data_IF_226389320005
#
_entry.id   IF_226389320005
#
_cell.length_a   1.000
_cell.length_b   1.000
_cell.length_c   1.000
_cell.angle_alpha   90.00
_cell.angle_beta   90.00
_cell.angle_gamma   90.00
#
_symmetry.space_group_name_H-M   'P 1'
#
loop_
_entity.id
_entity.type
_entity.pdbx_description
1 polymer ?
#
# COMPACT_ATOMS: atom_id res chain seq x y z
N UNK A 1 40.62 30.73 31.12
CA UNK A 1 41.21 28.84 30.50
C UNK A 1 41.09 27.67 31.66
N UNK A 2 41.84 28.24 32.55
CA UNK A 2 41.91 27.10 33.61
C UNK A 2 41.01 26.01 34.17
N UNK A 3 39.72 26.66 34.56
CA UNK A 3 38.69 26.51 35.38
C UNK A 3 37.96 25.26 34.29
N UNK A 4 37.89 25.64 33.11
CA UNK A 4 37.29 24.53 31.73
C UNK A 4 37.98 23.12 32.07
N UNK A 5 38.81 23.00 31.77
CA UNK A 5 40.06 21.89 31.71
C UNK A 5 39.94 21.40 32.94
N UNK A 6 39.44 21.66 33.72
CA UNK A 6 39.45 21.30 35.22
C UNK A 6 37.92 20.14 35.30
N UNK A 7 37.01 20.89 34.57
CA UNK A 7 35.39 20.44 34.83
C UNK A 7 35.49 19.26 33.79
N UNK A 8 36.27 19.49 32.56
CA UNK A 8 36.18 17.96 31.63
C UNK A 8 37.26 17.03 31.78
N UNK A 9 38.26 17.05 33.03
CA UNK A 9 38.90 15.83 33.33
C UNK A 9 37.38 15.23 34.17
N UNK A 10 36.66 16.11 34.78
CA UNK A 10 36.02 15.65 36.53
C UNK A 10 34.60 14.92 35.66
N UNK A 11 34.44 15.40 34.31
CA UNK A 11 33.51 14.53 33.82
C UNK A 11 33.53 13.48 32.92
N UNK A 12 35.05 13.51 32.03
CA UNK A 12 35.40 12.16 31.42
C UNK A 12 35.61 10.89 32.76
N UNK A 13 36.69 11.35 33.39
CA UNK A 13 36.50 10.25 34.83
C UNK A 13 34.76 9.62 35.59
N UNK A 14 33.67 10.64 35.70
CA UNK A 14 32.25 10.36 35.70
C UNK A 14 31.88 9.46 34.81
N UNK A 15 32.30 10.00 33.51
CA UNK A 15 31.53 8.61 32.28
C UNK A 15 32.16 7.34 32.82
N UNK A 16 33.89 7.23 32.59
CA UNK A 16 34.48 6.08 32.74
C UNK A 16 34.23 5.26 33.99
N UNK A 17 33.83 6.02 34.63
CA UNK A 17 33.67 4.98 36.33
C UNK A 17 31.98 4.65 36.21
N UNK A 18 31.48 5.18 35.20
CA UNK A 18 29.41 5.20 35.04
C UNK A 18 29.44 4.21 34.25
N UNK A 19 30.47 4.02 33.36
CA UNK A 19 30.84 3.05 32.09
C UNK A 19 29.90 1.98 32.33
N UNK A 20 29.46 0.96 33.14
CA UNK A 20 28.80 -0.10 32.99
C UNK A 20 27.22 0.78 33.20
N UNK A 21 26.68 1.60 33.94
CA UNK A 21 25.46 1.73 34.14
C UNK A 21 25.25 2.63 33.14
N UNK A 22 26.31 3.12 32.06
CA UNK A 22 25.20 4.11 30.42
C UNK A 22 25.25 2.80 30.03
N UNK A 23 26.03 1.82 30.08
CA UNK A 23 25.76 0.90 28.76
C UNK A 23 24.23 -0.11 29.15
N UNK A 24 24.06 0.12 30.63
CA UNK A 24 22.92 -0.88 30.59
C UNK A 24 21.78 -0.13 30.31
N UNK A 25 21.73 1.16 30.90
CA UNK A 25 20.80 2.30 30.50
C UNK A 25 20.63 2.44 28.78
N UNK A 26 21.80 2.31 28.05
CA UNK A 26 21.36 2.09 26.82
C UNK A 26 21.02 0.94 25.80
N UNK A 27 21.48 -0.22 26.75
CA UNK A 27 20.27 -1.53 26.18
C UNK A 27 18.87 -1.36 26.66
N UNK A 28 18.74 -0.82 27.79
CA UNK A 28 17.31 -0.98 28.13
C UNK A 28 16.40 0.09 27.57
N UNK A 29 17.09 1.03 26.77
CA UNK A 29 16.53 2.28 26.05
C UNK A 29 16.21 1.56 24.83
N UNK A 30 16.80 0.69 24.43
CA UNK A 30 17.01 0.20 22.88
C UNK A 30 15.22 -0.65 23.01
N UNK A 31 14.71 -1.21 24.24
CA UNK A 31 13.82 -1.64 23.84
C UNK A 31 12.51 -0.82 23.50
N UNK A 32 12.18 0.60 24.30
CA UNK A 32 11.35 1.06 24.03
C UNK A 32 11.74 1.86 22.19
N UNK A 33 12.81 1.66 21.87
CA UNK A 33 12.83 2.11 20.63
C UNK A 33 12.65 1.17 20.06
N UNK A 34 12.86 0.08 19.77
CA UNK A 34 12.34 -1.08 19.42
C UNK A 34 10.97 -1.02 18.67
N UNK A 35 10.57 -1.32 20.07
CA UNK A 35 8.60 -1.10 19.83
C UNK A 35 8.29 0.48 19.16
N UNK A 36 9.04 1.52 19.47
CA UNK A 36 8.57 2.54 18.67
C UNK A 36 8.80 2.47 17.18
N UNK A 37 9.95 2.14 16.70
CA UNK A 37 10.41 1.38 15.10
C UNK A 37 9.33 0.75 14.65
N UNK A 38 8.46 -0.09 15.42
CA UNK A 38 7.74 -1.00 14.92
C UNK A 38 6.04 -0.61 14.77
N UNK A 39 5.82 0.71 15.51
CA UNK A 39 4.78 1.04 15.76
C UNK A 39 4.57 2.25 14.86
N UNK A 40 5.98 2.49 14.53
CA UNK A 40 5.71 3.96 13.67
C UNK A 40 5.36 3.69 12.32
N UNK A 41 4.16 4.24 12.02
CA UNK A 41 3.99 3.97 10.30
C UNK A 41 4.56 5.41 9.90
N UNK A 42 4.74 5.38 8.40
CA UNK A 42 4.49 6.42 7.64
C UNK A 42 3.58 6.62 6.52
N UNK A 43 3.37 7.99 6.88
CA UNK A 43 1.96 8.24 5.79
C UNK A 43 2.15 8.50 4.53
N UNK A 44 2.51 7.50 3.58
CA UNK A 44 3.04 8.15 2.04
C UNK A 44 1.88 8.87 1.50
N UNK A 45 1.06 9.24 2.43
CA UNK A 45 -0.23 10.14 1.57
C UNK A 45 0.08 11.79 1.18
N UNK A 46 0.23 11.81 0.24
CA UNK A 46 0.84 12.91 -0.33
C UNK A 46 -0.77 14.17 -0.07
N UNK A 47 -2.16 13.68 -0.17
CA UNK A 47 -3.04 14.69 -0.24
C UNK A 47 -3.76 14.85 1.65
N UNK A 48 -2.46 14.73 2.51
CA UNK A 48 -3.12 14.32 3.61
C UNK A 48 -1.91 15.85 4.16
N UNK A 49 -1.13 16.20 3.38
CA UNK A 49 -0.51 17.35 3.23
C UNK A 49 -0.97 18.26 2.44
N UNK A 50 -2.03 18.56 1.81
CA UNK A 50 -2.49 19.58 1.32
C UNK A 50 -4.04 20.33 2.02
N UNK A 51 -3.96 21.56 2.03
CA UNK A 51 -4.83 22.32 2.74
C UNK A 51 -6.18 21.73 2.59
N UNK A 52 -6.63 21.49 3.62
CA UNK A 52 -8.30 21.44 3.42
C UNK A 52 -9.17 22.55 2.44
N UNK A 53 -10.04 21.77 1.93
CA UNK A 53 -10.93 22.68 0.91
C UNK A 53 -10.53 22.81 -0.22
N UNK A 54 -9.37 22.31 -1.14
CA UNK A 54 -9.14 22.00 -2.33
C UNK A 54 -9.73 21.25 -2.75
N UNK A 55 -10.60 21.76 -4.47
CA UNK A 55 -11.36 20.40 -4.97
C UNK A 55 -10.80 18.93 -5.07
N UNK A 56 -9.16 18.74 -5.18
CA UNK A 56 -8.92 17.58 -5.10
C UNK A 56 -9.09 16.76 -4.01
N UNK A 57 -9.29 17.21 -2.72
CA UNK A 57 -9.50 16.84 -1.51
C UNK A 57 -11.27 16.42 -1.44
N UNK A 58 -11.77 17.47 -1.57
CA UNK A 58 -13.27 17.41 -2.05
C UNK A 58 -13.77 16.81 -2.98
N UNK A 59 -13.04 16.08 -4.37
CA UNK A 59 -13.15 14.99 -5.19
C UNK A 59 -12.66 13.92 -4.46
N UNK A 60 -11.79 13.80 -3.68
CA UNK A 60 -11.82 12.27 -3.11
C UNK A 60 -12.18 11.96 -2.32
N UNK A 61 -13.04 13.11 -1.33
CA UNK A 61 -14.31 12.71 -0.50
C UNK A 61 -15.41 12.46 -1.06
N UNK A 62 -16.02 12.64 -2.47
CA UNK A 62 -17.14 12.55 -2.61
C UNK A 62 -16.64 10.71 -3.22
N UNK A 63 -15.56 10.87 -4.14
CA UNK A 63 -14.98 9.19 -4.23
C UNK A 63 -15.44 8.44 -2.85
N UNK A 64 -14.82 8.89 -2.44
CA UNK A 64 -14.78 7.60 -1.00
C UNK A 64 -16.19 7.47 -0.38
N UNK A 65 -16.89 8.41 -0.22
CA UNK A 65 -18.12 8.58 0.65
C UNK A 65 -19.18 8.23 0.10
N UNK A 66 -19.75 9.12 -1.15
CA UNK A 66 -20.85 8.69 -2.41
C UNK A 66 -20.53 7.53 -2.94
N UNK A 67 -19.52 7.77 -3.61
CA UNK A 67 -19.29 6.48 -4.73
C UNK A 67 -18.82 5.28 -3.77
N UNK A 68 -17.98 5.05 -2.49
CA UNK A 68 -16.97 4.04 -1.83
C UNK A 68 -16.34 3.69 -2.78
N UNK A 69 -15.29 4.32 -3.26
CA UNK A 69 -14.22 4.27 -4.01
C UNK A 69 -12.97 5.43 -3.63
N UNK A 70 -11.97 4.58 -3.12
CA UNK A 70 -11.06 5.42 -2.53
C UNK A 70 -9.71 5.50 -3.46
N UNK A 71 -9.74 3.96 -4.14
CA UNK A 71 -8.25 4.17 -5.07
C UNK A 71 -8.34 3.34 -5.98
N UNK A 72 -7.87 2.90 -7.10
CA UNK A 72 -7.65 1.75 -7.96
C UNK A 72 -6.41 1.65 -8.20
N UNK A 73 -5.87 -0.08 -8.35
CA UNK A 73 -4.61 -0.53 -8.75
C UNK A 73 -5.13 -1.56 -10.30
N UNK A 74 -3.51 -1.66 -10.75
CA UNK A 74 -4.02 -2.46 -12.23
C UNK A 74 -3.09 -3.80 -11.54
N UNK A 75 -3.53 -4.72 -12.47
CA UNK A 75 -3.51 -6.16 -12.42
C UNK A 75 -2.70 -6.57 -13.46
N UNK A 76 -1.68 -6.45 -14.17
CA UNK A 76 -1.26 -7.28 -15.31
C UNK A 76 -1.12 -8.87 -15.29
N UNK A 77 -1.92 -9.71 -16.39
CA UNK A 77 -1.39 -10.65 -15.72
C UNK A 77 -1.40 -11.47 -17.90
N UNK A 78 -0.04 -12.23 -17.66
CA UNK A 78 0.35 -12.74 -18.54
C UNK A 78 0.32 -13.84 -18.92
N UNK A 79 -0.23 -14.73 -20.25
CA UNK A 79 0.03 -15.83 -20.64
C UNK A 79 -0.79 -16.49 -20.22
N UNK A 80 -2.07 -16.31 -19.14
CA UNK A 80 -3.19 -16.94 -18.62
C UNK A 80 -4.25 -17.03 -19.49
N UNK A 81 -4.66 -18.10 -19.41
CA UNK A 81 -6.14 -18.07 -21.00
C UNK A 81 -7.51 -17.25 -19.84
N UNK A 82 -8.07 -16.83 -20.46
CA UNK A 82 -9.48 -16.42 -19.73
C UNK A 82 -10.17 -16.73 -18.63
N UNK A 83 -10.51 -18.70 -18.74
CA UNK A 83 -10.71 -19.49 -17.77
C UNK A 83 -9.98 -19.10 -16.38
N UNK A 84 -8.95 -19.45 -16.36
CA UNK A 84 -8.45 -19.17 -15.12
C UNK A 84 -7.95 -17.64 -14.79
N UNK A 85 -8.01 -16.78 -15.98
CA UNK A 85 -7.83 -15.32 -15.66
C UNK A 85 -9.32 -15.16 -14.97
N UNK A 86 -10.61 -15.27 -14.94
CA UNK A 86 -11.79 -15.46 -14.44
C UNK A 86 -11.40 -15.55 -13.22
N UNK A 87 -11.44 -17.07 -12.93
CA UNK A 87 -10.66 -17.51 -11.89
C UNK A 87 -10.19 -16.41 -10.62
N UNK A 88 -8.81 -16.14 -11.16
CA UNK A 88 -8.28 -15.00 -10.69
C UNK A 88 -8.98 -13.77 -10.33
N UNK A 89 -9.52 -13.03 -10.99
CA UNK A 89 -10.94 -11.97 -10.44
C UNK A 89 -11.55 -12.36 -9.83
N UNK A 90 -11.79 -13.48 -9.86
CA UNK A 90 -12.97 -13.73 -8.11
C UNK A 90 -12.11 -14.26 -6.98
N UNK A 91 -11.26 -14.66 -6.99
CA UNK A 91 -10.31 -14.70 -6.11
C UNK A 91 -9.59 -13.32 -5.32
N UNK A 92 -9.20 -12.46 -5.95
CA UNK A 92 -9.17 -11.11 -6.13
C UNK A 92 -10.53 -10.37 -5.47
N UNK A 93 -11.75 -10.53 -6.41
CA UNK A 93 -12.77 -9.84 -5.56
C UNK A 93 -13.28 -10.38 -4.07
N UNK A 94 -13.06 -11.51 -3.83
CA UNK A 94 -12.86 -11.99 -2.63
C UNK A 94 -11.77 -11.62 -1.29
N UNK A 95 -10.86 -11.13 -1.61
CA UNK A 95 -10.05 -10.13 -0.94
C UNK A 95 -10.54 -8.68 0.21
N UNK A 96 -10.53 -8.45 1.16
CA UNK A 96 -10.84 -7.47 1.79
C UNK A 96 -10.65 -6.19 1.34
N UNK A 97 -11.20 -5.23 1.56
CA UNK A 97 -10.92 -4.24 1.04
C UNK A 97 -11.03 -4.01 -0.50
N UNK A 98 -11.03 -4.83 -1.40
CA UNK A 98 -11.48 -5.41 -2.63
C UNK A 98 -12.97 -4.46 -2.61
N UNK A 99 -13.36 -3.94 -3.52
CA UNK A 99 -14.25 -3.42 -4.26
C UNK A 99 -15.17 -3.89 -4.98
N UNK A 100 -14.61 -3.98 -6.45
CA UNK A 100 -14.65 -4.50 -7.48
C UNK A 100 -13.49 -4.81 -7.87
N UNK A 101 -13.46 -5.78 -9.23
CA UNK A 101 -12.71 -5.86 -10.14
C UNK A 101 -13.32 -6.47 -11.35
N UNK A 102 -12.52 -4.38 -12.41
CA UNK A 102 -13.07 -4.74 -13.83
C UNK A 102 -11.95 -5.11 -14.36
N UNK A 103 -12.84 -6.52 -15.34
CA UNK A 103 -12.19 -6.91 -16.41
C UNK A 103 -13.36 -6.67 -17.60
N UNK A 104 -12.32 -7.12 -18.81
CA UNK A 104 -13.49 -7.30 -19.94
C UNK A 104 -14.75 -7.70 -20.45
N UNK A 105 -14.66 -8.64 -19.39
CA UNK A 105 -15.82 -9.59 -18.96
C UNK A 105 -17.11 -8.65 -17.98
N UNK A 106 -16.70 -7.95 -17.77
CA UNK A 106 -17.97 -6.80 -16.71
C UNK A 106 -18.65 -5.90 -17.70
N UNK A 107 -18.05 -6.23 -19.28
CA UNK A 107 -18.92 -6.11 -20.07
C UNK A 107 -19.12 -6.22 -21.62
N UNK A 108 -18.61 -7.74 -21.29
CA UNK A 108 -19.29 -8.61 -22.35
C UNK A 108 -18.97 -10.61 -21.65
N UNK A 109 -20.58 -10.75 -21.73
CA UNK A 109 -20.12 -12.03 -21.27
C UNK A 109 -19.17 -12.90 -21.93
N UNK A 110 -17.94 -13.81 -21.04
CA UNK A 110 -16.69 -14.71 -21.64
C UNK A 110 -17.47 -15.56 -22.60
N UNK A 111 -19.21 -16.44 -22.75
CA UNK A 111 -19.81 -16.78 -23.71
C UNK A 111 -19.51 -16.24 -24.87
N UNK A 112 -19.42 -15.25 -25.13
CA UNK A 112 -19.71 -14.60 -26.35
C UNK A 112 -18.18 -14.66 -27.03
N UNK A 113 -17.90 -15.23 -28.08
CA UNK A 113 -16.77 -15.69 -29.20
C UNK A 113 -16.28 -14.12 -29.46
N UNK A 114 -14.60 -13.76 -29.14
CA UNK A 114 -14.23 -13.09 -29.13
C UNK A 114 -14.12 -11.95 -30.67
N UNK A 115 -14.27 -12.67 -31.42
CA UNK A 115 -14.78 -12.05 -32.92
C UNK A 115 -15.97 -11.15 -32.77
N UNK A 116 -16.94 -11.17 -32.05
CA UNK A 116 -18.63 -10.41 -31.75
C UNK A 116 -18.31 -9.46 -30.74
N UNK A 117 -17.13 -9.24 -29.94
CA UNK A 117 -16.83 -8.15 -29.30
C UNK A 117 -16.44 -6.93 -30.16
N UNK A 118 -16.96 -5.69 -29.39
CA UNK A 118 -16.49 -4.54 -30.18
C UNK A 118 -15.20 -4.56 -29.81
N UNK A 119 -14.21 -4.61 -30.83
CA UNK A 119 -12.70 -4.27 -30.74
C UNK A 119 -11.71 -3.43 -29.83
N UNK A 120 -12.83 -2.34 -29.66
CA UNK A 120 -12.04 -1.22 -28.49
C UNK A 120 -12.00 -1.74 -27.31
N UNK A 121 -13.19 -2.25 -26.69
CA UNK A 121 -13.52 -3.02 -25.20
C UNK A 121 -12.74 -4.14 -25.17
N UNK A 122 -12.16 -4.69 -26.21
CA UNK A 122 -11.52 -5.93 -26.19
C UNK A 122 -9.74 -5.70 -25.89
N UNK A 123 -9.64 -4.85 -27.23
CA UNK A 123 -8.52 -4.09 -26.96
C UNK A 123 -7.91 -3.47 -25.56
N UNK A 124 -8.48 -2.17 -25.27
CA UNK A 124 -8.61 -1.82 -24.20
C UNK A 124 -7.95 -2.45 -22.67
N UNK A 125 -7.95 -3.92 -22.49
CA UNK A 125 -7.96 -4.94 -21.86
C UNK A 125 -6.89 -5.87 -22.43
N UNK A 126 -6.23 -6.10 -23.57
CA UNK A 126 -5.87 -6.88 -23.75
C UNK A 126 -4.78 -6.54 -25.10
N UNK A 127 -3.95 -7.32 -24.68
CA UNK A 127 -2.73 -6.85 -25.87
C UNK A 127 -1.55 -8.06 -25.71
N UNK A 128 -1.54 -8.73 -27.22
CA UNK A 128 0.08 -9.47 -27.21
C UNK A 128 -0.09 -10.83 -25.73
N UNK A 129 -0.96 -11.11 -25.71
CA UNK A 129 -1.40 -12.31 -24.94
C UNK A 129 -1.54 -12.06 -23.61
N UNK A 130 -1.24 -10.25 -22.86
CA UNK A 130 -1.47 -10.12 -21.63
C UNK A 130 -2.87 -9.89 -21.55
N UNK A 131 -3.04 -9.48 -20.42
CA UNK A 131 -4.45 -9.18 -19.89
C UNK A 131 -4.81 -7.84 -18.82
N UNK A 132 -5.18 -6.88 -18.26
CA UNK A 132 -5.16 -6.20 -17.47
C UNK A 132 -6.47 -6.35 -16.67
N UNK A 133 -6.45 -6.35 -15.64
CA UNK A 133 -7.49 -5.94 -14.69
C UNK A 133 -7.74 -4.65 -13.95
N UNK A 134 -8.73 -3.97 -13.53
CA UNK A 134 -8.81 -2.75 -13.03
C UNK A 134 -9.32 -3.19 -11.49
N UNK A 135 -8.59 -3.19 -10.36
CA UNK A 135 -8.68 -3.56 -9.23
C UNK A 135 -9.62 -2.55 -8.49
N UNK A 136 -10.16 -1.96 -7.93
CA UNK A 136 -11.20 -1.18 -6.76
C UNK A 136 -11.27 -1.25 -5.45
N UNK A 137 -10.91 -0.20 -4.62
CA UNK A 137 -10.55 -0.36 -3.77
C UNK A 137 -11.59 0.20 -2.66
N UNK A 138 -12.09 -0.10 -1.38
CA UNK A 138 -12.88 0.80 -0.50
C UNK A 138 -12.43 1.93 0.19
N UNK A 139 -10.91 1.74 0.45
CA UNK A 139 -10.22 2.79 1.02
C UNK A 139 -9.24 3.68 0.39
N UNK A 140 -8.39 4.94 0.90
CA UNK A 140 -7.49 5.94 -0.13
C UNK A 140 -6.01 4.96 -0.70
N UNK A 141 -5.75 5.57 -1.47
CA UNK A 141 -4.44 5.25 -1.67
C UNK A 141 -3.35 4.69 -0.78
N UNK A 142 -3.26 5.47 -0.20
CA UNK A 142 -2.08 4.98 0.92
C UNK A 142 -2.83 4.60 2.42
N UNK A 143 -4.00 4.01 2.27
CA UNK A 143 -4.74 3.69 3.66
C UNK A 143 -4.99 2.50 3.58
N UNK A 144 -4.52 1.95 5.01
CA UNK A 144 -4.24 0.82 5.78
C UNK A 144 -4.77 -0.64 5.05
N UNK A 145 -6.27 -0.29 4.56
CA UNK A 145 -7.26 -1.43 3.74
C UNK A 145 -6.64 -1.49 2.10
N UNK A 146 -6.57 -0.66 1.27
CA UNK A 146 -5.52 -0.48 0.39
C UNK A 146 -4.35 -1.26 0.61
N UNK A 147 -3.29 -0.65 1.49
CA UNK A 147 -2.02 -1.57 1.58
C UNK A 147 -2.22 -2.95 1.80
N UNK A 148 -3.07 -3.32 3.14
CA UNK A 148 -3.22 -4.71 3.00
C UNK A 148 -4.18 -5.56 1.83
N UNK A 149 -4.92 -5.36 1.29
CA UNK A 149 -5.69 -5.86 -0.28
C UNK A 149 -4.43 -6.02 -1.06
N UNK A 150 -3.57 -4.95 -1.19
CA UNK A 150 -2.63 -5.06 -2.59
C UNK A 150 -1.54 -6.28 -1.58
N UNK A 151 -1.14 -6.21 -0.64
CA UNK A 151 -0.15 -7.37 -0.04
C UNK A 151 -0.64 -9.04 -0.34
N UNK A 152 -2.42 -9.38 -0.05
CA UNK A 152 -3.26 -10.19 -0.24
C UNK A 152 -2.99 -10.66 -1.62
N UNK A 153 -3.09 -9.93 -2.53
CA UNK A 153 -3.00 -10.10 -3.84
C UNK A 153 -1.77 -10.31 -4.35
N UNK A 154 -0.78 -9.62 -3.94
CA UNK A 154 0.68 -10.09 -4.30
C UNK A 154 1.04 -11.70 -4.18
N UNK A 155 0.40 -12.15 -2.70
CA UNK A 155 0.88 -13.01 -2.07
C UNK A 155 -0.49 -14.45 -2.80
N UNK A 156 -1.61 -13.67 -3.29
CA UNK A 156 -2.52 -14.83 -4.25
C UNK A 156 -1.88 -15.27 -5.56
N UNK A 157 -0.83 -13.97 -6.22
CA UNK A 157 -0.32 -14.02 -7.78
C UNK A 157 1.18 -14.53 -7.64
N UNK A 158 1.77 -14.94 -6.58
CA UNK A 158 3.34 -15.51 -6.13
C UNK A 158 3.21 -17.05 -6.40
N UNK A 159 2.84 -17.33 -7.80
CA UNK A 159 3.10 -18.45 -8.41
C UNK A 159 4.33 -18.66 -9.69
#
# INVERSE_FOLDING_TARGET
MRGQVHNMKKFGQLVVKARYVILIISILLLIPAAFGYVNTRVNYDLLYYLPDGIDTMTGQDIMLNDFGSGAFGLVLVDGMDDENTAKLKKEIEGVDHVKNVLWYDSFADLKIPKSMLPKDVYNAFNKDGSTIMMVIFDDTSSGDGTMSAIENIRTLTKH
#
